data_IF_365383833707
#
_entry.id   IF_365383833707
#
_cell.length_a   1.000
_cell.length_b   1.000
_cell.length_c   1.000
_cell.angle_alpha   90.00
_cell.angle_beta   90.00
_cell.angle_gamma   90.00
#
_symmetry.space_group_name_H-M   'P 1'
#
loop_
_entity.id
_entity.type
_entity.pdbx_description
1 polymer ?
#
# COMPACT_ATOMS: atom_id res chain seq x y z
N UNK A 1 21.21 -19.28 -8.52
CA UNK A 1 21.08 -19.06 -7.04
C UNK A 1 20.01 -17.47 -7.53
N UNK A 2 19.12 -17.55 -8.25
CA UNK A 2 18.28 -16.50 -8.06
C UNK A 2 16.49 -16.69 -8.52
N UNK A 3 16.15 -17.94 -8.56
CA UNK A 3 15.14 -18.15 -8.84
C UNK A 3 13.69 -18.68 -7.26
N UNK A 4 14.77 -18.33 -6.23
CA UNK A 4 14.06 -18.51 -4.92
C UNK A 4 13.54 -17.27 -3.97
N UNK A 5 13.98 -16.09 -4.92
CA UNK A 5 13.93 -14.90 -3.79
C UNK A 5 12.49 -14.34 -4.20
N UNK A 6 12.07 -14.04 -5.76
CA UNK A 6 10.83 -14.25 -6.67
C UNK A 6 9.45 -14.78 -5.62
N UNK A 7 9.82 -15.79 -4.96
CA UNK A 7 8.77 -16.90 -4.62
C UNK A 7 8.54 -16.69 -3.31
N UNK A 8 9.13 -15.69 -2.55
CA UNK A 8 9.43 -15.59 -1.65
C UNK A 8 7.67 -14.55 -0.95
N UNK A 9 7.53 -13.69 -1.85
CA UNK A 9 7.18 -12.31 -1.65
C UNK A 9 5.47 -12.02 -1.67
N UNK A 10 4.49 -12.99 -2.70
CA UNK A 10 3.36 -13.18 -3.06
C UNK A 10 2.44 -14.65 -3.33
N UNK A 11 3.11 -15.78 -2.44
CA UNK A 11 1.91 -16.87 -2.72
C UNK A 11 1.24 -17.78 -1.53
N UNK A 12 0.15 -16.43 -1.01
CA UNK A 12 -0.43 -17.67 0.04
C UNK A 12 -1.45 -18.04 -0.87
N UNK A 13 -1.37 -19.10 -0.26
CA UNK A 13 -2.60 -20.50 -0.48
C UNK A 13 -3.58 -20.32 0.07
N UNK A 14 -5.10 -21.02 0.05
CA UNK A 14 -5.96 -20.98 1.02
C UNK A 14 -6.98 -22.13 0.12
N UNK A 15 -7.62 -22.97 1.05
CA UNK A 15 -8.49 -23.72 0.75
C UNK A 15 -10.04 -22.52 1.26
N UNK A 16 -10.92 -23.47 0.33
CA UNK A 16 -12.33 -22.93 1.22
C UNK A 16 -12.77 -23.89 1.38
N UNK A 17 -13.42 -23.89 2.84
CA UNK A 17 -14.38 -25.01 3.62
C UNK A 17 -15.72 -24.76 3.24
N UNK A 18 -16.65 -25.54 2.48
CA UNK A 18 -18.03 -25.21 2.12
C UNK A 18 -18.17 -26.90 2.78
N UNK A 19 -19.11 -26.41 3.74
CA UNK A 19 -20.30 -27.84 4.56
C UNK A 19 -18.73 -28.99 5.27
N UNK A 20 -18.14 -28.42 5.47
CA UNK A 20 -17.46 -29.40 6.58
C UNK A 20 -16.37 -30.00 5.66
N UNK A 21 -16.22 -29.92 4.41
CA UNK A 21 -15.33 -30.76 3.27
C UNK A 21 -14.57 -29.39 2.51
N UNK A 22 -13.19 -29.87 2.66
CA UNK A 22 -12.48 -28.51 2.12
C UNK A 22 -12.18 -29.02 0.64
N UNK A 23 -12.86 -28.41 -0.51
CA UNK A 23 -12.45 -28.02 -1.90
C UNK A 23 -11.39 -27.55 -2.18
N UNK A 24 -11.14 -27.94 -3.23
CA UNK A 24 -9.84 -27.53 -4.25
C UNK A 24 -9.09 -26.16 -3.56
N UNK A 25 -7.11 -26.66 -3.78
CA UNK A 25 -6.90 -24.96 -3.31
C UNK A 25 -6.77 -23.78 -3.99
N UNK A 26 -7.27 -23.23 -3.86
CA UNK A 26 -7.50 -21.79 -4.68
C UNK A 26 -5.66 -20.85 -4.34
N UNK A 27 -5.35 -21.11 -5.55
CA UNK A 27 -3.70 -19.90 -5.72
C UNK A 27 -4.32 -18.78 -5.27
N UNK A 28 -4.10 -17.71 -4.82
CA UNK A 28 -4.47 -16.55 -4.58
C UNK A 28 -3.33 -15.67 -5.45
N UNK A 29 -3.45 -15.48 -6.77
CA UNK A 29 -1.95 -14.74 -7.27
C UNK A 29 -2.47 -13.26 -8.05
N UNK A 30 -3.69 -12.84 -6.95
CA UNK A 30 -3.47 -11.12 -7.02
C UNK A 30 -4.35 -10.95 -6.13
N UNK A 31 -4.15 -10.47 -4.66
CA UNK A 31 -5.09 -9.67 -3.81
C UNK A 31 -4.65 -9.85 -2.28
N UNK A 32 -3.64 -9.36 -2.40
CA UNK A 32 -3.15 -8.87 -0.60
C UNK A 32 -4.58 -8.60 0.35
N UNK A 33 -4.71 -10.32 0.96
CA UNK A 33 -6.20 -10.61 1.77
C UNK A 33 -6.63 -9.02 2.41
N UNK A 34 -7.62 -8.56 2.27
CA UNK A 34 -8.10 -7.40 2.93
C UNK A 34 -8.33 -8.85 4.73
N UNK A 35 -7.97 -7.90 5.29
CA UNK A 35 -7.98 -8.75 6.88
C UNK A 35 -6.70 -9.15 7.43
N UNK A 36 -5.63 -9.52 6.37
CA UNK A 36 -3.99 -9.84 6.74
C UNK A 36 -3.39 -8.56 7.68
N UNK A 37 -3.45 -9.05 9.19
CA UNK A 37 -2.49 -7.67 10.07
C UNK A 37 -0.71 -7.16 9.29
N UNK A 38 -0.75 -8.38 8.43
CA UNK A 38 0.74 -7.83 8.18
C UNK A 38 0.77 -6.94 6.65
N UNK A 39 -0.70 -6.77 5.87
CA UNK A 39 -0.68 -6.12 4.91
C UNK A 39 -1.31 -4.49 5.60
N UNK A 40 -1.31 -4.43 6.62
CA UNK A 40 -2.26 -3.28 7.24
C UNK A 40 -0.42 -2.42 7.57
N UNK A 41 0.31 -3.45 8.11
CA UNK A 41 1.67 -2.48 8.50
C UNK A 41 2.66 -2.36 7.72
N UNK A 42 2.37 -3.25 6.18
CA UNK A 42 3.29 -2.98 5.31
C UNK A 42 3.09 -1.90 4.91
N UNK A 43 1.67 -1.56 4.49
CA UNK A 43 0.17 -0.35 4.04
C UNK A 43 1.29 1.06 4.61
N UNK A 44 1.05 0.57 6.28
CA UNK A 44 1.57 1.76 6.97
C UNK A 44 3.14 2.46 7.23
N UNK A 45 3.93 1.42 6.36
CA UNK A 45 5.67 1.90 6.37
C UNK A 45 5.77 2.32 4.90
N UNK A 46 5.17 2.24 3.79
CA UNK A 46 4.33 2.87 2.68
C UNK A 46 4.21 4.31 2.56
N UNK A 47 3.07 4.25 3.55
CA UNK A 47 2.97 5.59 3.91
C UNK A 47 3.79 6.71 4.06
N UNK A 48 4.06 6.49 5.34
CA UNK A 48 5.18 6.79 6.21
C UNK A 48 6.09 7.31 5.15
N UNK A 49 6.94 6.05 4.93
CA UNK A 49 8.38 6.58 3.37
C UNK A 49 7.75 7.69 2.34
N UNK A 50 6.53 6.92 1.92
CA UNK A 50 6.05 8.10 1.05
C UNK A 50 6.00 9.76 1.27
N UNK A 51 4.93 9.86 2.32
CA UNK A 51 5.19 11.14 3.08
C UNK A 51 6.59 11.67 3.36
N UNK A 52 7.91 11.17 3.89
CA UNK A 52 8.84 11.89 3.87
C UNK A 52 9.20 12.09 3.09
N UNK A 53 9.41 11.15 2.06
CA UNK A 53 9.59 11.85 0.71
C UNK A 53 9.17 13.02 -0.07
N UNK A 54 8.17 13.32 0.00
CA UNK A 54 6.95 14.46 -0.92
C UNK A 54 7.26 15.20 0.40
N UNK A 55 7.67 15.37 1.56
CA UNK A 55 8.56 16.46 2.25
C UNK A 55 9.61 17.55 1.72
N UNK A 56 10.89 15.81 1.42
CA UNK A 56 11.43 16.41 0.51
C UNK A 56 12.04 16.61 -0.07
N UNK A 57 10.88 16.60 -1.16
CA UNK A 57 10.58 16.94 -2.65
C UNK A 57 9.95 18.70 -2.58
N UNK A 58 9.03 18.56 -1.38
CA UNK A 58 8.70 19.95 -1.05
C UNK A 58 9.58 21.05 -0.80
N UNK A 59 10.88 20.63 -0.02
CA UNK A 59 12.17 21.26 0.75
C UNK A 59 12.76 21.43 -0.57
N UNK A 60 12.89 20.62 -1.54
CA UNK A 60 13.68 20.48 -2.80
C UNK A 60 13.30 21.65 -3.73
N UNK A 61 11.87 23.15 -3.48
CA UNK A 61 11.20 22.88 -4.27
C UNK A 61 10.28 22.36 -5.90
N UNK A 62 10.84 20.43 -5.60
CA UNK A 62 10.36 19.72 -6.97
C UNK A 62 9.30 19.32 -6.65
N UNK A 63 8.21 20.10 -5.53
CA UNK A 63 6.98 19.77 -5.70
C UNK A 63 6.40 21.13 -4.98
N UNK A 64 5.65 21.77 -5.31
CA UNK A 64 5.24 22.74 -5.10
C UNK A 64 3.36 22.64 -4.89
N UNK A 65 2.91 22.96 -3.53
CA UNK A 65 1.27 22.89 -2.85
C UNK A 65 0.65 24.04 -3.14
N UNK A 66 -0.90 23.71 -3.21
CA UNK A 66 -1.72 25.28 -3.12
C UNK A 66 -1.58 25.50 -1.83
N UNK A 67 -2.69 26.58 -1.43
CA UNK A 67 -3.25 26.97 -0.22
C UNK A 67 -4.33 26.51 -0.38
N UNK A 68 -4.62 25.58 0.88
CA UNK A 68 -6.39 25.61 1.08
C UNK A 68 -6.90 26.19 2.18
N UNK A 69 -7.71 26.53 2.64
CA UNK A 69 -8.90 27.49 3.30
C UNK A 69 -8.39 28.28 3.96
N UNK A 70 -9.46 28.74 5.30
CA UNK A 70 -9.01 29.82 6.40
C UNK A 70 -7.17 29.92 6.84
N UNK A 71 -6.95 28.25 7.20
CA UNK A 71 -6.00 28.47 8.06
C UNK A 71 -4.74 28.73 7.28
N UNK A 72 -4.49 28.92 5.74
CA UNK A 72 -3.65 28.79 4.69
C UNK A 72 -3.25 27.80 4.91
N UNK A 73 -3.16 26.36 4.68
CA UNK A 73 -2.81 24.99 4.69
C UNK A 73 -2.45 24.72 3.39
N UNK A 74 -0.88 24.94 3.07
CA UNK A 74 -0.42 24.56 1.77
C UNK A 74 -0.24 22.92 1.47
N UNK A 75 -1.13 22.65 0.32
CA UNK A 75 -1.16 21.06 0.49
C UNK A 75 -0.65 20.55 -1.03
N UNK A 76 0.81 20.08 -0.87
CA UNK A 76 1.07 19.19 -1.82
C UNK A 76 0.56 17.77 -2.21
N UNK A 77 -0.34 17.39 -1.68
CA UNK A 77 -0.71 16.02 -1.95
C UNK A 77 -1.38 15.65 -1.01
N UNK A 78 -2.53 14.54 -1.60
CA UNK A 78 -3.68 13.45 -0.78
C UNK A 78 -3.45 12.09 -0.91
N UNK A 79 -3.08 11.71 0.20
CA UNK A 79 -3.04 10.50 0.42
C UNK A 79 -3.86 9.23 1.14
N UNK A 80 -4.36 7.95 0.16
CA UNK A 80 -5.45 7.41 0.88
C UNK A 80 -5.29 5.71 0.77
N UNK A 81 -6.31 5.27 0.96
CA UNK A 81 -5.96 3.35 1.18
C UNK A 81 -5.40 2.52 -0.23
N UNK A 82 -6.35 3.66 -1.04
CA UNK A 82 -5.50 3.10 -2.60
C UNK A 82 -4.90 3.90 -3.54
N UNK A 83 -4.57 4.96 -2.73
CA UNK A 83 -3.91 5.85 -4.03
C UNK A 83 -3.63 7.23 -3.15
N UNK A 84 -3.17 7.84 -4.33
CA UNK A 84 -2.58 9.32 -3.59
C UNK A 84 -2.33 10.09 -5.07
N UNK A 85 -3.14 11.56 -4.64
CA UNK A 85 -3.17 12.42 -5.38
C UNK A 85 -2.24 13.83 -5.27
N UNK A 86 -1.42 14.09 -6.29
CA UNK A 86 -0.77 15.04 -6.24
C UNK A 86 -0.84 16.31 -7.25
N UNK A 87 -0.72 17.57 -6.81
CA UNK A 87 -1.12 18.89 -7.33
C UNK A 87 0.07 19.48 -7.80
#
# INVERSE_FOLDING_TARGET
MEDLDERLFLSATSAILMDGNAKDWVKATRDLRQGDPLSLFLFTIVVDALSRMLLRAKESRLLEGFIVGKSKTNVSHLQFANGAIFF
#
